data_IF_736519093011
#
_entry.id   IF_736519093011
#
_cell.length_a   1.000
_cell.length_b   1.000
_cell.length_c   1.000
_cell.angle_alpha   90.00
_cell.angle_beta   90.00
_cell.angle_gamma   90.00
#
_symmetry.space_group_name_H-M   'P 1'
#
loop_
_entity.id
_entity.type
_entity.pdbx_description
1 polymer ?
#
# COMPACT_ATOMS: atom_id res chain seq x y z
N UNK A 1 -23.18 7.50 0.28
CA UNK A 1 -23.18 6.45 1.38
C UNK A 1 -22.01 5.85 1.20
N UNK A 2 -21.47 5.39 2.48
CA UNK A 2 -20.10 4.61 2.52
C UNK A 2 -20.26 3.19 2.87
N UNK A 3 -21.28 2.09 1.93
CA UNK A 3 -21.30 0.85 2.72
C UNK A 3 -20.56 -0.11 1.66
N UNK A 4 -19.46 -1.19 2.73
CA UNK A 4 -18.28 -1.86 2.01
C UNK A 4 -19.37 -2.80 1.43
N UNK A 5 -19.12 -3.04 0.02
CA UNK A 5 -19.66 -4.36 -0.67
C UNK A 5 -18.58 -5.83 -0.38
N UNK A 6 -19.45 -5.98 0.58
CA UNK A 6 -18.89 -7.55 1.15
C UNK A 6 -19.45 -8.43 0.03
N UNK A 7 -19.21 -9.07 -1.08
CA UNK A 7 -19.74 -10.10 -1.60
C UNK A 7 -19.82 -10.93 -0.98
N UNK A 8 -21.33 -11.39 -0.64
CA UNK A 8 -22.16 -12.11 -0.30
C UNK A 8 -22.09 -13.36 -1.62
N UNK A 9 -21.48 -14.40 -0.98
CA UNK A 9 -21.85 -16.16 -2.07
C UNK A 9 -23.14 -16.88 -1.55
N UNK A 10 -24.15 -15.60 -1.72
CA UNK A 10 -25.87 -17.02 -1.85
C UNK A 10 -25.69 -18.41 -2.58
N UNK A 11 -25.18 -19.44 -1.31
CA UNK A 11 -25.77 -21.10 -1.93
C UNK A 11 -26.87 -21.22 -1.18
N UNK A 12 -27.81 -21.19 -1.82
CA UNK A 12 -29.33 -22.04 -2.12
C UNK A 12 -28.64 -23.43 -1.17
N UNK A 13 -28.71 -23.72 -0.37
CA UNK A 13 -29.11 -25.19 0.75
C UNK A 13 -30.29 -25.05 0.94
N UNK A 14 -30.95 -26.08 0.33
CA UNK A 14 -32.50 -26.70 0.82
C UNK A 14 -32.29 -27.55 1.64
N UNK A 15 -33.23 -27.43 2.69
CA UNK A 15 -33.14 -28.22 4.15
C UNK A 15 -33.33 -29.72 3.78
N UNK A 16 -31.93 -30.42 4.16
CA UNK A 16 -32.35 -31.87 4.39
C UNK A 16 -31.52 -32.14 5.34
N UNK A 17 -32.11 -32.71 6.84
CA UNK A 17 -31.88 -32.83 7.79
C UNK A 17 -30.70 -34.07 8.09
N UNK A 18 -29.66 -33.83 8.57
CA UNK A 18 -28.29 -35.24 8.63
C UNK A 18 -28.24 -35.04 9.76
N UNK A 19 -27.65 -36.05 10.43
CA UNK A 19 -27.48 -36.43 11.90
C UNK A 19 -25.96 -35.99 12.52
N UNK A 20 -26.48 -35.46 13.80
CA UNK A 20 -25.12 -35.48 14.36
C UNK A 20 -24.30 -36.51 14.30
N UNK A 21 -22.25 -36.14 13.74
CA UNK A 21 -21.69 -36.51 13.72
C UNK A 21 -20.92 -36.29 15.22
N UNK A 22 -20.54 -37.21 16.13
CA UNK A 22 -19.92 -36.80 17.48
C UNK A 22 -18.58 -37.00 16.79
N UNK A 23 -17.46 -36.01 17.08
CA UNK A 23 -15.98 -35.72 16.63
C UNK A 23 -15.55 -36.03 18.04
N UNK A 24 -15.10 -37.76 18.07
CA UNK A 24 -14.17 -37.64 19.16
C UNK A 24 -12.75 -36.78 18.87
N UNK A 25 -12.49 -35.76 20.02
CA UNK A 25 -11.40 -34.94 20.08
C UNK A 25 -10.37 -36.44 21.25
N UNK A 26 -9.46 -37.09 19.99
CA UNK A 26 -8.48 -37.96 21.18
C UNK A 26 -7.38 -37.23 20.32
N UNK A 27 -6.62 -36.14 21.25
CA UNK A 27 -5.45 -35.83 20.52
C UNK A 27 -4.52 -34.35 20.91
N UNK A 28 -4.61 -34.16 22.38
CA UNK A 28 -4.32 -33.52 22.98
C UNK A 28 -3.78 -34.12 24.69
N UNK A 29 -2.52 -34.77 24.41
CA UNK A 29 -1.70 -34.90 26.12
C UNK A 29 -0.79 -33.29 26.15
N UNK A 30 -1.58 -33.01 26.75
CA UNK A 30 -1.17 -31.41 27.51
C UNK A 30 -0.71 -32.55 28.51
N UNK A 31 0.69 -31.86 29.33
CA UNK A 31 1.10 -32.22 30.46
C UNK A 31 0.28 -31.72 31.82
N UNK A 32 -0.36 -32.91 32.27
CA UNK A 32 -0.89 -32.67 33.43
C UNK A 32 0.06 -31.27 34.28
N UNK A 33 -0.89 -30.27 34.67
CA UNK A 33 -0.69 -29.09 35.42
C UNK A 33 -1.73 -30.16 36.61
N UNK A 34 -0.81 -31.03 37.67
CA UNK A 34 -1.23 -31.53 38.48
C UNK A 34 -1.63 -30.16 39.74
N UNK A 35 -3.14 -30.57 40.25
CA UNK A 35 -3.68 -29.41 41.37
C UNK A 35 -5.25 -28.80 41.36
N UNK A 36 -5.88 -29.79 41.79
CA UNK A 36 -7.24 -28.96 41.43
C UNK A 36 -8.26 -29.18 40.34
N UNK A 37 -9.30 -29.77 40.27
CA UNK A 37 -10.11 -29.44 39.24
C UNK A 37 -10.92 -28.83 39.17
N UNK A 38 -10.91 -27.36 38.41
CA UNK A 38 -11.88 -26.96 38.53
C UNK A 38 -12.48 -26.90 37.53
N UNK A 39 -13.84 -27.11 36.89
CA UNK A 39 -14.99 -26.70 36.00
C UNK A 39 -14.36 -25.67 35.37
N UNK A 40 -13.85 -24.79 34.09
CA UNK A 40 -13.53 -23.93 33.75
C UNK A 40 -14.88 -23.68 33.70
N UNK A 41 -15.75 -24.24 32.91
CA UNK A 41 -17.09 -23.86 31.81
C UNK A 41 -18.06 -23.16 33.03
N UNK A 42 -17.47 -23.26 34.24
CA UNK A 42 -18.56 -22.71 35.48
C UNK A 42 -18.24 -21.47 35.93
N UNK A 43 -16.65 -20.76 35.43
CA UNK A 43 -16.46 -20.13 36.38
C UNK A 43 -16.95 -18.67 35.30
N UNK A 44 -17.77 -17.85 35.66
CA UNK A 44 -17.89 -16.20 34.87
C UNK A 44 -17.14 -15.54 34.43
N UNK A 45 -17.00 -15.17 33.74
CA UNK A 45 -16.12 -14.31 33.14
C UNK A 45 -15.52 -12.96 33.54
N UNK A 46 -16.27 -12.81 34.79
CA UNK A 46 -15.94 -11.98 35.83
C UNK A 46 -14.64 -12.47 36.74
N UNK A 47 -15.03 -13.64 36.82
CA UNK A 47 -13.39 -14.09 37.96
C UNK A 47 -12.07 -14.51 37.40
N UNK A 48 -10.92 -14.45 37.57
CA UNK A 48 -9.61 -15.00 37.10
C UNK A 48 -10.17 -16.35 36.76
N UNK A 49 -9.30 -17.47 35.94
CA UNK A 49 -9.38 -18.41 35.92
C UNK A 49 -8.33 -19.43 36.54
N UNK A 50 -8.40 -20.09 37.40
CA UNK A 50 -7.38 -20.53 38.43
C UNK A 50 -6.74 -21.48 37.73
N UNK A 51 -5.05 -21.08 37.85
CA UNK A 51 -3.81 -21.66 37.83
C UNK A 51 -3.64 -21.62 36.31
N UNK A 52 -4.06 -20.01 35.75
CA UNK A 52 -3.08 -19.44 34.84
C UNK A 52 -2.32 -18.77 35.49
N UNK A 53 -1.06 -18.55 34.75
CA UNK A 53 0.52 -17.86 35.18
C UNK A 53 -0.42 -16.57 35.44
N UNK A 54 0.59 -16.08 36.43
CA UNK A 54 0.14 -14.26 36.85
C UNK A 54 0.64 -13.70 35.06
N UNK A 55 -0.64 -12.70 34.89
CA UNK A 55 -0.03 -11.25 33.81
C UNK A 55 0.53 -10.52 34.11
N UNK A 56 1.84 -10.61 33.15
CA UNK A 56 2.59 -9.62 33.44
C UNK A 56 2.14 -8.74 32.60
N UNK A 57 1.57 -7.42 33.16
CA UNK A 57 1.62 -5.99 32.44
C UNK A 57 2.95 -5.16 31.80
N UNK A 58 2.18 -4.85 30.22
CA UNK A 58 3.41 -3.68 30.44
C UNK A 58 3.87 -2.95 30.79
N UNK A 59 5.08 -2.37 31.41
CA UNK A 59 5.34 -1.11 32.01
C UNK A 59 6.01 -0.22 31.15
N UNK A 60 5.32 1.39 31.11
CA UNK A 60 6.12 1.97 29.90
C UNK A 60 7.36 2.22 30.36
N UNK A 61 7.99 1.92 29.24
CA UNK A 61 9.40 2.08 29.08
C UNK A 61 9.87 3.88 28.60
N UNK A 62 10.80 4.15 29.72
CA UNK A 62 11.48 5.52 29.32
C UNK A 62 12.27 5.27 28.07
N UNK A 63 12.76 3.96 27.75
CA UNK A 63 14.24 4.02 26.33
C UNK A 63 12.81 4.58 25.24
N UNK A 64 13.75 5.55 24.45
CA UNK A 64 13.62 6.06 22.91
C UNK A 64 13.21 4.70 22.32
N UNK A 65 12.40 3.63 22.04
CA UNK A 65 12.42 3.24 21.23
C UNK A 65 12.95 3.80 19.51
N UNK A 66 14.58 3.85 19.87
CA UNK A 66 15.36 3.92 18.55
C UNK A 66 15.48 3.15 17.47
N UNK A 67 15.97 3.43 16.16
CA UNK A 67 15.45 2.89 15.20
C UNK A 67 17.08 2.19 14.83
N UNK A 68 17.43 1.17 14.89
CA UNK A 68 18.55 0.49 14.53
C UNK A 68 18.78 -0.10 13.49
N UNK A 69 19.85 0.65 12.49
CA UNK A 69 19.75 -0.09 11.20
C UNK A 69 21.33 -0.38 10.83
N UNK A 70 21.69 -1.90 10.43
CA UNK A 70 22.82 -2.56 9.67
C UNK A 70 22.87 -3.15 8.44
N UNK A 71 23.60 -2.43 7.93
CA UNK A 71 23.96 -3.13 6.46
C UNK A 71 25.16 -4.47 6.09
N UNK A 72 23.91 -5.56 5.76
CA UNK A 72 24.74 -6.72 5.53
C UNK A 72 25.85 -6.84 4.50
N UNK A 73 26.83 -7.98 5.09
CA UNK A 73 28.09 -7.58 3.97
C UNK A 73 27.50 -7.74 2.42
N UNK A 74 26.21 -8.63 1.90
CA UNK A 74 26.20 -8.89 0.83
C UNK A 74 25.18 -7.20 0.20
N UNK A 75 25.00 -6.68 0.84
CA UNK A 75 24.38 -5.15 1.32
C UNK A 75 23.09 -5.04 1.14
N UNK A 76 22.52 -5.76 1.62
CA UNK A 76 20.81 -5.72 2.49
C UNK A 76 20.90 -4.49 3.67
N UNK A 77 20.24 -3.95 3.77
CA UNK A 77 19.72 -3.12 5.30
C UNK A 77 19.06 -3.73 5.32
N UNK A 78 19.08 -4.12 6.82
CA UNK A 78 18.11 -4.17 8.07
C UNK A 78 17.61 -3.25 9.28
N UNK A 79 16.53 -2.52 9.14
CA UNK A 79 15.98 -1.92 10.01
C UNK A 79 14.97 -2.26 10.96
N UNK A 80 15.49 -1.97 12.17
CA UNK A 80 14.42 -2.68 13.28
C UNK A 80 13.99 -1.73 14.56
N UNK A 81 12.17 -1.23 14.45
CA UNK A 81 12.14 -1.00 15.93
C UNK A 81 11.55 -1.62 16.80
N UNK A 82 12.01 -1.79 18.24
CA UNK A 82 11.59 -2.56 19.10
C UNK A 82 10.48 -1.74 19.61
N UNK A 83 9.46 -2.26 19.63
CA UNK A 83 8.51 -1.81 20.09
C UNK A 83 7.40 -3.07 21.10
N UNK A 84 7.25 -2.64 22.14
CA UNK A 84 6.09 -3.27 23.13
C UNK A 84 4.56 -4.15 22.25
N UNK A 85 4.62 -5.35 22.28
CA UNK A 85 3.45 -6.10 21.67
C UNK A 85 3.60 -7.62 21.46
N UNK A 86 2.68 -8.40 21.28
CA UNK A 86 2.71 -9.78 21.13
C UNK A 86 2.54 -9.67 19.64
N UNK A 87 2.56 -8.79 18.70
CA UNK A 87 2.80 -9.15 17.03
C UNK A 87 3.75 -8.53 16.51
N UNK A 88 4.38 -8.78 15.18
CA UNK A 88 5.85 -7.61 14.81
C UNK A 88 5.08 -7.59 13.32
N UNK A 89 5.49 -6.77 12.90
CA UNK A 89 5.22 -6.52 11.11
C UNK A 89 6.74 -6.40 10.86
N UNK A 90 7.24 -7.42 9.58
CA UNK A 90 8.00 -7.24 8.92
C UNK A 90 7.66 -7.14 7.66
N UNK A 91 8.58 -6.48 6.90
CA UNK A 91 8.48 -5.79 5.46
C UNK A 91 9.63 -5.67 4.53
N UNK A 92 9.78 -5.96 3.44
CA UNK A 92 10.76 -6.20 2.30
C UNK A 92 10.49 -5.13 2.11
N UNK A 93 11.25 -3.70 1.33
CA UNK A 93 11.00 -2.49 1.01
C UNK A 93 12.30 -2.83 -0.34
N UNK A 94 11.41 -2.81 -1.46
CA UNK A 94 12.70 -2.97 -2.60
C UNK A 94 12.15 -1.72 -3.64
N UNK A 95 13.61 -0.85 -4.29
CA UNK A 95 13.32 0.04 -4.72
C UNK A 95 13.22 -0.47 -6.41
N UNK A 96 11.97 -0.72 -6.63
CA UNK A 96 11.75 -0.98 -8.17
C UNK A 96 9.90 -0.78 -8.17
N UNK A 97 9.24 -0.36 -9.21
CA UNK A 97 8.27 -0.13 -9.69
C UNK A 97 8.34 0.53 -11.05
N UNK A 98 6.96 1.15 -11.41
CA UNK A 98 6.94 0.89 -12.88
C UNK A 98 8.14 2.43 -13.40
N UNK A 99 8.49 3.36 -12.48
CA UNK A 99 9.63 4.30 -12.99
C UNK A 99 10.90 2.84 -13.77
N UNK A 100 10.66 1.98 -13.20
CA UNK A 100 12.06 1.33 -13.88
C UNK A 100 11.68 0.11 -15.15
N UNK A 101 10.73 0.62 -15.40
CA UNK A 101 9.73 0.09 -16.52
C UNK A 101 10.33 0.26 -18.11
N UNK A 102 11.42 1.12 -18.54
CA UNK A 102 11.54 1.93 -19.30
C UNK A 102 11.99 1.21 -20.45
N UNK A 103 12.96 0.20 -20.22
CA UNK A 103 13.45 -0.94 -21.25
C UNK A 103 12.91 -2.05 -21.39
N UNK A 104 11.37 -2.39 -20.71
CA UNK A 104 10.20 -3.10 -20.00
C UNK A 104 9.27 -3.18 -21.16
N UNK A 105 8.39 -3.62 -21.83
CA UNK A 105 6.75 -3.89 -21.61
C UNK A 105 6.29 -3.22 -20.30
N UNK A 106 5.54 -1.74 -20.58
CA UNK A 106 4.78 -1.28 -19.13
C UNK A 106 3.78 -2.13 -18.41
N UNK A 107 3.78 -2.36 -17.15
CA UNK A 107 2.42 -3.11 -16.62
C UNK A 107 3.52 -4.63 -15.83
N UNK A 108 4.81 -4.44 -15.47
CA UNK A 108 5.79 -5.83 -15.10
C UNK A 108 4.97 -5.75 -13.65
N UNK A 109 5.48 -4.51 -13.35
CA UNK A 109 5.45 -4.18 -11.70
C UNK A 109 3.59 -4.39 -11.08
N UNK A 110 3.10 -4.20 -12.05
CA UNK A 110 1.19 -4.93 -11.76
C UNK A 110 1.36 -5.97 -11.70
N UNK A 111 2.02 -6.70 -12.21
CA UNK A 111 1.80 -8.83 -12.68
C UNK A 111 2.04 -8.71 -11.38
N UNK A 112 3.62 -8.72 -11.11
CA UNK A 112 4.26 -8.94 -9.56
C UNK A 112 3.60 -8.27 -8.65
N UNK A 113 3.26 -7.80 -8.72
CA UNK A 113 2.06 -7.69 -7.50
C UNK A 113 0.74 -8.54 -7.40
N UNK A 114 -0.02 -8.81 -8.30
CA UNK A 114 -0.61 -10.05 -8.21
C UNK A 114 -0.49 -11.27 -8.53
N UNK A 115 0.94 -11.58 -8.66
CA UNK A 115 1.61 -12.42 -8.61
C UNK A 115 2.48 -12.98 -7.18
N UNK A 116 1.94 -11.37 -5.94
CA UNK A 116 2.83 -12.05 -4.89
C UNK A 116 2.01 -13.10 -3.94
N UNK A 117 3.01 -13.59 -3.28
CA UNK A 117 2.35 -14.58 -2.42
C UNK A 117 2.29 -16.15 -3.35
N UNK A 118 2.22 -16.25 -4.33
CA UNK A 118 1.60 -17.35 -5.27
C UNK A 118 2.93 -18.16 -4.75
N UNK A 119 3.12 -19.12 -5.64
CA UNK A 119 3.84 -20.74 -5.67
C UNK A 119 5.42 -20.16 -5.32
N UNK A 120 5.83 -20.76 -4.41
CA UNK A 120 7.94 -20.44 -4.74
C UNK A 120 8.60 -22.03 -4.51
N UNK A 121 9.73 -22.20 -4.44
CA UNK A 121 10.67 -23.45 -4.59
C UNK A 121 10.37 -23.66 -3.13
N UNK A 122 9.75 -23.47 -2.31
CA UNK A 122 9.56 -24.01 -0.98
C UNK A 122 8.05 -24.32 -0.65
N UNK A 123 6.98 -24.08 -1.55
CA UNK A 123 5.66 -24.04 -1.03
C UNK A 123 4.87 -24.33 -2.94
N UNK A 124 4.64 -25.44 -2.65
CA UNK A 124 3.85 -25.61 -4.20
C UNK A 124 2.39 -25.09 -4.67
N UNK A 125 1.96 -24.21 -3.94
CA UNK A 125 0.77 -23.18 -3.93
C UNK A 125 0.70 -21.80 -2.76
N UNK A 126 -0.53 -21.13 -3.40
CA UNK A 126 -0.84 -19.92 -2.49
C UNK A 126 -1.20 -20.15 -1.27
N UNK A 127 -2.47 -21.13 -1.69
CA UNK A 127 -2.56 -21.85 0.09
C UNK A 127 -2.04 -21.72 1.16
N UNK A 128 -0.85 -22.79 0.39
CA UNK A 128 0.67 -23.59 1.77
C UNK A 128 1.10 -21.65 2.41
N UNK A 129 0.90 -21.20 1.67
CA UNK A 129 2.15 -19.65 1.84
C UNK A 129 0.49 -19.13 2.78
N UNK A 130 -0.07 -19.14 2.56
CA UNK A 130 -1.33 -18.51 3.24
C UNK A 130 -1.64 -19.36 4.81
N UNK A 131 -1.47 -20.84 4.66
CA UNK A 131 -1.69 -21.42 6.08
C UNK A 131 -0.36 -21.50 6.82
N UNK A 132 0.58 -21.41 6.22
CA UNK A 132 1.78 -20.67 6.79
C UNK A 132 1.67 -19.77 8.03
N UNK A 133 0.95 -18.59 7.34
CA UNK A 133 1.09 -17.12 7.44
C UNK A 133 -0.37 -17.30 8.97
N UNK A 134 -1.54 -18.06 8.56
CA UNK A 134 -2.27 -17.89 9.19
C UNK A 134 -2.43 -18.90 10.79
N UNK A 135 -1.28 -19.97 10.63
CA UNK A 135 -0.79 -20.62 11.67
C UNK A 135 -0.10 -19.83 12.81
N UNK A 136 0.15 -18.82 12.50
CA UNK A 136 1.03 -17.39 12.99
C UNK A 136 0.00 -16.11 13.31
N UNK A 137 -1.40 -16.78 12.87
CA UNK A 137 -2.16 -15.67 13.61
C UNK A 137 -2.12 -14.25 12.43
N UNK A 138 -1.26 -14.43 11.27
CA UNK A 138 -0.61 -13.58 10.62
C UNK A 138 -1.55 -13.00 9.22
N UNK A 139 -1.44 -11.96 8.79
CA UNK A 139 -1.87 -10.99 7.67
C UNK A 139 -0.99 -10.69 7.13
N UNK A 140 -0.59 -10.74 5.48
CA UNK A 140 0.20 -10.64 4.60
C UNK A 140 -0.59 -9.50 3.44
N UNK A 141 0.21 -8.99 2.73
CA UNK A 141 -0.08 -7.87 2.22
C UNK A 141 1.44 -7.55 1.17
N UNK A 142 0.96 -7.33 -0.61
CA UNK A 142 1.74 -6.53 -0.90
C UNK A 142 1.32 -5.50 -2.34
N UNK A 143 2.30 -4.11 -1.91
CA UNK A 143 2.09 -2.73 -2.28
C UNK A 143 2.79 -2.69 -3.55
N UNK A 144 2.60 -1.70 -4.66
CA UNK A 144 3.03 -1.08 -5.57
C UNK A 144 3.33 0.14 -5.14
N UNK A 145 4.47 1.24 -5.46
CA UNK A 145 4.31 2.67 -6.03
C UNK A 145 5.17 2.84 -7.54
N UNK A 146 5.03 4.00 -7.42
CA UNK A 146 5.59 4.09 -8.64
C UNK A 146 7.13 4.05 -8.75
N UNK A 147 7.82 3.91 -7.88
CA UNK A 147 9.21 3.68 -7.25
C UNK A 147 9.81 2.37 -6.26
N UNK A 148 8.50 2.35 -5.16
CA UNK A 148 9.20 1.64 -4.42
C UNK A 148 7.65 0.28 -4.24
N UNK A 149 8.19 -1.18 -3.98
CA UNK A 149 7.57 -2.37 -4.11
C UNK A 149 7.84 -2.65 -2.65
N UNK A 150 6.74 -3.04 -2.07
CA UNK A 150 6.69 -3.62 -0.39
C UNK A 150 5.83 -4.70 -0.67
N UNK A 151 6.23 -5.76 0.04
CA UNK A 151 5.74 -7.32 0.12
C UNK A 151 6.32 -7.68 2.31
N UNK A 152 4.82 -7.30 2.69
CA UNK A 152 4.83 -6.64 3.86
C UNK A 152 4.06 -8.18 4.79
N UNK A 153 4.46 -8.74 6.15
CA UNK A 153 3.28 -9.60 6.58
C UNK A 153 3.46 -9.16 8.54
N UNK A 154 2.43 -8.87 8.81
CA UNK A 154 2.13 -9.29 10.30
C UNK A 154 1.81 -10.47 10.91
N UNK A 155 2.58 -10.87 11.87
CA UNK A 155 2.16 -11.99 12.77
C UNK A 155 2.67 -12.25 14.21
N UNK A 156 2.56 -13.02 14.81
CA UNK A 156 3.02 -13.33 16.03
C UNK A 156 4.26 -13.04 16.54
N UNK A 157 5.06 -12.64 17.22
CA UNK A 157 6.22 -11.85 17.35
C UNK A 157 7.13 -13.62 17.44
N UNK A 158 6.66 -14.84 18.11
CA UNK A 158 6.93 -15.81 17.74
C UNK A 158 7.10 -16.41 16.56
N UNK A 159 6.38 -16.08 15.74
CA UNK A 159 6.86 -16.68 14.32
C UNK A 159 7.37 -16.01 13.78
N UNK A 160 8.60 -14.75 13.85
CA UNK A 160 9.22 -13.83 12.92
C UNK A 160 10.06 -14.96 12.16
N UNK A 161 10.91 -16.10 12.56
CA UNK A 161 11.71 -16.77 11.59
C UNK A 161 10.85 -17.34 10.64
N UNK A 162 9.45 -17.80 10.83
CA UNK A 162 8.65 -18.29 9.86
C UNK A 162 8.19 -17.25 8.57
N UNK A 163 7.89 -15.81 9.51
CA UNK A 163 7.45 -15.04 8.87
C UNK A 163 8.95 -14.51 7.33
N UNK A 164 10.03 -14.03 8.15
CA UNK A 164 10.73 -13.77 7.73
C UNK A 164 11.35 -15.02 6.21
N UNK A 165 11.54 -16.50 6.75
CA UNK A 165 11.48 -17.48 5.37
C UNK A 165 10.77 -17.35 4.46
N UNK A 166 9.08 -17.36 4.82
CA UNK A 166 8.36 -16.81 3.70
C UNK A 166 8.42 -15.85 3.13
N UNK A 167 8.89 -14.64 3.47
CA UNK A 167 9.03 -13.19 3.17
C UNK A 167 10.32 -13.62 1.35
N UNK A 168 11.38 -14.17 2.30
CA UNK A 168 12.69 -14.71 1.37
C UNK A 168 11.62 -15.35 0.60
N UNK A 169 11.29 -16.40 0.27
CA UNK A 169 10.90 -16.92 -0.52
C UNK A 169 9.91 -16.69 -1.87
N UNK A 170 8.66 -15.60 -0.87
CA UNK A 170 7.90 -14.92 -2.02
C UNK A 170 8.74 -13.89 -2.90
N UNK A 171 9.87 -13.27 -2.17
CA UNK A 171 10.62 -11.97 -2.95
C UNK A 171 11.88 -12.51 -4.09
N UNK A 172 12.22 -13.73 -3.54
CA UNK A 172 13.63 -13.80 -4.47
C UNK A 172 13.27 -15.53 -4.82
N UNK A 173 12.31 -16.22 -4.77
CA UNK A 173 12.49 -17.57 -4.73
C UNK A 173 11.05 -17.69 -5.30
N UNK A 174 9.82 -16.93 -6.24
CA UNK A 174 8.83 -17.15 -7.05
C UNK A 174 9.38 -18.31 -8.00
N UNK A 175 8.02 -19.11 -7.84
CA UNK A 175 8.06 -19.92 -9.27
C UNK A 175 7.60 -19.47 -10.54
N UNK A 176 6.51 -18.81 -9.96
CA UNK A 176 5.79 -18.21 -11.35
C UNK A 176 5.19 -19.55 -12.74
N UNK A 177 3.71 -19.96 -12.04
CA UNK A 177 3.60 -20.99 -12.94
C UNK A 177 2.83 -20.29 -14.15
N UNK A 178 2.92 -21.26 -15.02
CA UNK A 178 2.01 -20.31 -16.96
C UNK A 178 0.56 -20.27 -16.16
N UNK A 179 0.16 -21.07 -15.35
CA UNK A 179 -1.65 -20.93 -14.98
C UNK A 179 -1.76 -19.97 -13.77
N UNK A 180 -0.90 -20.07 -13.17
CA UNK A 180 -0.51 -18.11 -12.18
C UNK A 180 -0.38 -16.95 -13.03
N UNK A 181 0.39 -17.24 -14.16
CA UNK A 181 0.54 -16.01 -14.97
C UNK A 181 -0.85 -15.82 -16.24
N UNK A 182 -1.36 -16.56 -16.61
CA UNK A 182 -2.79 -16.51 -17.10
C UNK A 182 -4.22 -15.98 -16.17
N UNK A 183 -4.16 -16.73 -14.62
CA UNK A 183 -4.88 -16.24 -14.02
C UNK A 183 -4.80 -14.63 -13.66
N UNK A 184 -3.32 -14.47 -13.58
CA UNK A 184 -2.84 -12.59 -13.64
C UNK A 184 -3.50 -11.77 -14.35
N UNK A 185 -3.69 -12.48 -15.44
CA UNK A 185 -3.80 -11.71 -16.78
C UNK A 185 -5.23 -11.78 -16.93
N UNK A 186 -5.91 -12.35 -16.29
CA UNK A 186 -7.34 -12.31 -16.20
C UNK A 186 -8.04 -11.25 -15.14
N UNK A 187 -6.65 -11.40 -13.54
CA UNK A 187 -7.45 -10.45 -13.52
C UNK A 187 -6.76 -9.34 -13.31
N UNK A 188 -5.99 -8.74 -13.74
CA UNK A 188 -5.50 -7.27 -14.40
C UNK A 188 -6.87 -6.86 -15.41
N UNK A 189 -7.23 -7.59 -16.31
CA UNK A 189 -8.63 -7.20 -17.11
C UNK A 189 -9.47 -7.30 -16.60
N UNK A 190 -10.15 -8.03 -15.48
CA UNK A 190 -10.89 -7.22 -14.74
C UNK A 190 -10.86 -6.28 -13.68
N UNK A 191 -9.38 -5.59 -13.70
CA UNK A 191 -9.50 -4.82 -12.64
C UNK A 191 -9.67 -3.42 -13.75
N UNK A 192 -8.97 -3.74 -14.74
CA UNK A 192 -8.86 -2.38 -15.76
C UNK A 192 -10.38 -1.90 -16.06
N UNK A 193 -11.36 -2.70 -16.35
CA UNK A 193 -12.74 -2.68 -16.62
C UNK A 193 -13.59 -2.28 -15.17
N UNK A 194 -12.61 -3.10 -14.14
CA UNK A 194 -13.56 -1.91 -13.12
C UNK A 194 -13.20 -0.33 -12.96
N UNK A 195 -12.24 -0.19 -12.86
CA UNK A 195 -11.53 0.75 -13.10
C UNK A 195 -12.68 1.62 -13.61
N UNK A 196 -12.17 1.67 -15.30
CA UNK A 196 -13.09 1.92 -16.32
C UNK A 196 -14.42 2.32 -15.79
N UNK A 197 -15.04 1.88 -14.92
CA UNK A 197 -16.35 1.41 -14.85
C UNK A 197 -16.58 2.03 -13.65
N UNK A 198 -15.78 2.60 -12.55
CA UNK A 198 -15.81 2.98 -11.51
C UNK A 198 -16.66 4.66 -11.83
N UNK A 199 -17.42 4.89 -10.59
CA UNK A 199 -17.92 6.82 -10.72
C UNK A 199 -16.47 7.41 -10.09
N UNK A 200 -16.14 6.82 -9.37
CA UNK A 200 -14.56 7.91 -8.92
C UNK A 200 -13.84 7.42 -9.70
N UNK A 201 -12.72 8.41 -10.33
CA UNK A 201 -11.98 8.50 -11.32
C UNK A 201 -10.99 9.27 -11.15
N UNK A 202 -10.60 8.94 -9.51
CA UNK A 202 -9.37 9.62 -8.48
C UNK A 202 -7.90 8.70 -8.78
N UNK A 203 -8.29 7.51 -9.18
CA UNK A 203 -7.27 6.52 -9.73
C UNK A 203 -6.50 6.50 -11.29
N UNK A 204 -7.79 6.66 -12.17
CA UNK A 204 -7.41 7.10 -13.51
C UNK A 204 -6.63 8.78 -13.68
N UNK A 205 -7.36 9.61 -12.87
CA UNK A 205 -7.06 10.84 -13.04
C UNK A 205 -5.21 10.98 -12.57
N UNK A 206 -4.89 10.09 -11.47
CA UNK A 206 -3.94 10.06 -10.87
C UNK A 206 -2.72 9.33 -12.01
N UNK A 207 -3.55 8.13 -12.53
CA UNK A 207 -2.57 8.24 -13.49
C UNK A 207 -2.29 9.16 -14.58
N UNK A 208 -3.05 9.91 -15.49
CA UNK A 208 -3.56 10.64 -16.00
C UNK A 208 -2.23 12.03 -16.30
N UNK A 209 -2.28 12.50 -14.66
CA UNK A 209 -1.66 13.71 -14.43
C UNK A 209 -0.32 13.39 -14.25
N UNK A 210 0.29 11.84 -13.98
CA UNK A 210 1.82 11.64 -14.10
C UNK A 210 1.89 11.05 -15.37
N UNK A 211 1.26 11.01 -16.52
CA UNK A 211 1.80 10.90 -17.68
C UNK A 211 1.39 12.17 -17.90
N UNK A 212 1.10 13.26 -18.10
CA UNK A 212 1.19 14.35 -18.50
C UNK A 212 2.32 15.35 -17.96
N UNK A 213 2.52 15.11 -16.89
CA UNK A 213 3.70 15.68 -15.96
C UNK A 213 5.08 14.93 -16.43
N UNK A 214 5.21 13.51 -16.26
CA UNK A 214 6.97 13.32 -17.00
C UNK A 214 6.76 12.51 -18.14
N UNK A 215 5.50 12.25 -19.11
CA UNK A 215 5.61 11.91 -20.41
C UNK A 215 5.47 10.59 -20.29
N UNK A 216 6.31 9.71 -21.26
CA UNK A 216 6.25 8.11 -21.46
C UNK A 216 7.76 7.91 -20.82
N UNK A 217 8.03 8.59 -19.90
CA UNK A 217 9.26 8.59 -19.51
C UNK A 217 9.08 8.18 -17.63
N UNK A 218 10.08 7.39 -16.94
CA UNK A 218 10.01 7.40 -15.76
C UNK A 218 8.88 7.22 -14.51
N UNK A 219 8.67 8.16 -13.94
CA UNK A 219 7.17 8.64 -12.99
C UNK A 219 5.89 8.50 -13.98
N UNK A 220 6.20 8.85 -15.60
CA UNK A 220 5.19 9.09 -16.06
C UNK A 220 4.79 7.89 -17.14
N UNK A 221 5.66 6.54 -16.88
CA UNK A 221 5.16 5.49 -17.11
C UNK A 221 3.78 4.59 -16.74
N UNK A 222 3.10 4.10 -16.66
CA UNK A 222 2.00 3.65 -16.29
C UNK A 222 1.55 2.67 -15.07
N UNK A 223 1.55 2.85 -13.65
CA UNK A 223 1.10 1.86 -12.73
C UNK A 223 0.24 1.01 -12.95
N UNK A 224 -0.99 1.11 -13.77
CA UNK A 224 -1.99 0.23 -14.11
C UNK A 224 -1.33 -0.72 -15.36
N UNK A 225 -1.04 -1.39 -15.57
CA UNK A 225 -0.48 -2.21 -17.22
C UNK A 225 -1.66 -2.00 -18.20
N UNK A 226 -1.20 -1.70 -19.00
CA UNK A 226 -1.62 -1.18 -20.55
C UNK A 226 -2.29 -2.65 -21.15
N UNK A 227 -3.84 -2.46 -21.39
CA UNK A 227 -4.51 -3.63 -22.03
C UNK A 227 -4.12 -4.00 -23.38
N UNK A 228 -3.18 -3.36 -23.96
CA UNK A 228 -2.26 -3.95 -25.23
C UNK A 228 -1.41 -4.47 -25.07
N UNK A 229 -0.35 -4.38 -23.23
CA UNK A 229 0.56 -5.39 -23.19
C UNK A 229 0.68 -6.42 -22.14
N UNK A 230 -0.54 -6.97 -21.57
CA UNK A 230 -1.47 -8.20 -21.33
C UNK A 230 -0.69 -9.10 -22.03
N UNK A 231 -1.20 -9.40 -22.88
CA UNK A 231 -0.53 -10.64 -23.75
C UNK A 231 0.97 -10.11 -24.34
N UNK A 232 1.98 -9.45 -24.14
CA UNK A 232 3.28 -9.23 -24.08
C UNK A 232 3.80 -10.02 -23.06
N UNK A 233 3.61 -9.97 -21.62
CA UNK A 233 4.12 -9.82 -20.56
C UNK A 233 3.92 -11.21 -20.86
N UNK A 234 5.42 -12.46 -20.52
CA UNK A 234 5.81 -13.22 -20.26
C UNK A 234 6.75 -13.48 -18.95
N UNK A 235 6.96 -15.25 -18.66
CA UNK A 235 7.65 -15.36 -17.41
C UNK A 235 9.04 -14.93 -17.36
N UNK A 236 9.60 -15.02 -18.81
CA UNK A 236 11.01 -14.72 -18.91
C UNK A 236 11.34 -13.29 -18.58
N UNK A 237 10.48 -12.30 -18.99
CA UNK A 237 10.60 -11.01 -18.59
C UNK A 237 10.51 -10.76 -17.35
N UNK A 238 9.61 -10.81 -17.01
CA UNK A 238 9.31 -10.98 -15.43
C UNK A 238 10.76 -11.41 -14.73
N UNK A 239 10.92 -12.53 -14.89
CA UNK A 239 12.57 -12.88 -14.18
C UNK A 239 13.21 -12.19 -14.57
N UNK A 240 13.68 -11.59 -15.75
CA UNK A 240 14.84 -10.33 -16.02
C UNK A 240 14.36 -9.65 -15.31
N UNK A 241 13.21 -8.66 -15.22
CA UNK A 241 13.04 -7.27 -14.49
C UNK A 241 13.51 -7.73 -12.79
N UNK A 242 13.15 -8.94 -12.29
CA UNK A 242 13.54 -9.23 -11.17
C UNK A 242 14.77 -9.57 -10.64
N UNK A 243 15.61 -10.14 -11.70
CA UNK A 243 17.35 -9.99 -11.57
C UNK A 243 17.91 -8.78 -11.27
N UNK A 244 17.15 -8.10 -11.95
CA UNK A 244 17.77 -6.54 -12.18
C UNK A 244 17.75 -5.91 -11.21
N UNK A 245 16.17 -5.32 -10.72
CA UNK A 245 15.73 -4.67 -9.17
C UNK A 245 15.54 -5.65 -8.04
N UNK A 246 15.73 -6.24 -7.84
CA UNK A 246 15.64 -7.31 -6.70
C UNK A 246 17.13 -7.69 -6.71
N UNK A 247 17.80 -6.95 -6.36
CA UNK A 247 19.61 -7.35 -5.92
C UNK A 247 19.59 -6.60 -4.75
N UNK A 248 20.68 -7.41 -4.16
CA UNK A 248 20.80 -6.75 -2.49
C UNK A 248 20.86 -5.47 -1.96
N UNK A 249 21.14 -4.42 -2.67
CA UNK A 249 22.05 -3.13 -2.97
C UNK A 249 20.45 -2.22 -2.87
N UNK A 250 18.84 -3.06 -3.60
CA UNK A 250 17.66 -2.10 -3.75
C UNK A 250 17.02 -2.66 -2.87
N UNK A 251 17.16 -3.58 -1.79
CA UNK A 251 16.65 -4.39 -0.64
C UNK A 251 16.65 -3.56 0.47
N UNK A 252 15.61 -3.59 1.20
CA UNK A 252 15.43 -2.75 2.80
C UNK A 252 14.78 -3.94 3.69
N UNK A 253 14.91 -4.74 4.46
CA UNK A 253 13.94 -5.32 4.79
C UNK A 253 13.83 -4.64 6.65
N UNK A 254 12.95 -4.09 6.55
CA UNK A 254 12.29 -3.28 8.08
C UNK A 254 11.33 -3.98 8.77
N UNK A 255 11.49 -3.81 10.43
CA UNK A 255 10.87 -4.66 11.48
C UNK A 255 10.43 -3.90 11.92
N UNK A 256 9.17 -3.82 13.06
CA UNK A 256 8.55 -3.44 14.04
C UNK A 256 7.89 -4.54 15.13
N UNK A 257 8.54 -4.63 16.35
CA UNK A 257 8.30 -5.17 17.73
C UNK A 257 8.44 -6.55 17.58
N UNK A 258 10.00 -6.20 17.16
CA UNK A 258 11.20 -7.26 17.41
C UNK A 258 12.55 -7.16 17.65
N UNK A 259 13.39 -7.83 18.16
CA UNK A 259 14.63 -7.58 18.47
C UNK A 259 15.36 -7.58 17.18
N UNK A 260 16.18 -6.26 17.30
CA UNK A 260 17.54 -6.20 15.99
C UNK A 260 18.50 -7.69 16.04
N UNK A 261 19.01 -8.36 17.01
CA UNK A 261 19.97 -9.32 16.55
C UNK A 261 19.44 -10.65 16.17
N UNK A 262 17.87 -11.01 16.46
CA UNK A 262 17.23 -11.95 15.87
C UNK A 262 16.91 -11.73 14.78
N UNK A 263 16.61 -10.60 14.04
CA UNK A 263 16.08 -9.80 12.45
C UNK A 263 17.19 -10.17 11.68
N UNK A 264 18.45 -9.74 12.45
CA UNK A 264 19.47 -9.80 11.94
C UNK A 264 20.39 -11.02 11.10
N UNK A 265 19.79 -11.89 12.39
CA UNK A 265 19.92 -13.51 11.88
C UNK A 265 19.27 -14.12 10.69
N UNK A 266 17.80 -13.96 11.31
CA UNK A 266 17.08 -14.36 10.18
C UNK A 266 17.44 -13.75 9.14
N UNK A 267 17.42 -12.16 8.71
CA UNK A 267 17.17 -12.03 7.12
C UNK A 267 18.92 -12.60 6.27
N UNK A 268 19.95 -12.96 7.69
CA UNK A 268 21.46 -13.48 6.76
C UNK A 268 20.77 -14.77 6.78
N UNK A 269 20.06 -15.72 7.51
CA UNK A 269 19.70 -17.05 7.03
C UNK A 269 19.08 -17.25 5.95
N UNK A 270 17.94 -16.42 5.77
CA UNK A 270 16.88 -16.58 4.55
C UNK A 270 17.38 -16.07 3.49
N UNK A 271 17.54 -14.67 3.72
CA UNK A 271 18.20 -14.02 2.25
C UNK A 271 19.40 -13.97 1.42
N UNK A 272 19.84 -14.52 2.31
CA UNK A 272 22.03 -13.95 2.35
C UNK A 272 22.12 -15.40 1.87
N UNK A 273 22.36 -16.36 2.88
CA UNK A 273 22.48 -17.53 2.46
C UNK A 273 21.82 -18.38 1.47
N UNK A 274 20.61 -18.61 1.21
CA UNK A 274 20.01 -19.00 0.34
C UNK A 274 20.37 -18.28 -1.61
N UNK A 275 20.41 -18.70 -2.10
CA UNK A 275 20.25 -17.56 -3.17
C UNK A 275 18.83 -17.44 -3.66
N UNK A 276 18.75 -16.31 -4.49
CA UNK A 276 17.42 -16.48 -5.91
C UNK A 276 17.51 -17.22 -6.29
N UNK A 277 15.75 -17.37 -7.28
CA UNK A 277 16.03 -18.68 -8.32
C UNK A 277 16.63 -18.07 -9.21
N UNK A 278 16.72 -17.04 -10.11
CA UNK A 278 17.36 -16.71 -11.41
C UNK A 278 19.10 -16.58 -11.25
N UNK A 279 18.96 -16.68 -9.88
CA UNK A 279 20.55 -16.88 -10.19
C UNK A 279 20.98 -18.59 -10.54
N UNK A 280 20.61 -19.29 -9.51
CA UNK A 280 20.25 -20.51 -9.72
C UNK A 280 20.00 -21.63 -11.08
N UNK A 281 18.86 -20.72 -11.69
CA UNK A 281 18.50 -21.17 -12.84
C UNK A 281 18.18 -20.08 -13.92
N UNK A 282 19.19 -19.73 -14.70
CA UNK A 282 19.85 -18.90 -15.47
C UNK A 282 18.94 -19.09 -17.00
N UNK A 283 18.10 -20.09 -17.05
CA UNK A 283 16.92 -20.72 -18.49
C UNK A 283 15.47 -19.61 -18.02
N UNK A 284 15.68 -19.14 -16.57
CA UNK A 284 14.71 -18.15 -16.77
C UNK A 284 14.63 -16.71 -17.11
N UNK A 285 15.99 -16.12 -17.47
CA UNK A 285 16.29 -14.81 -17.92
C UNK A 285 15.99 -14.98 -19.43
N UNK A 286 16.13 -13.69 -19.94
CA UNK A 286 16.48 -13.32 -21.19
C UNK A 286 18.07 -13.25 -21.47
N UNK A 287 18.29 -13.74 -22.37
CA UNK A 287 19.90 -14.13 -22.36
C UNK A 287 20.32 -12.18 -22.52
N UNK A 288 19.65 -11.60 -23.21
CA UNK A 288 19.93 -9.59 -23.62
C UNK A 288 18.92 -9.32 -22.09
N UNK A 289 20.36 -9.12 -21.31
CA UNK A 289 18.90 -8.18 -19.67
C UNK A 289 18.93 -6.59 -20.61
N UNK A 290 17.94 -5.98 -20.83
CA UNK A 290 18.55 -4.59 -20.80
C UNK A 290 19.34 -3.71 -19.61
N UNK A 291 19.89 -2.50 -19.70
CA UNK A 291 20.64 -1.84 -19.19
C UNK A 291 19.81 -1.10 -18.10
N UNK A 292 20.21 -0.70 -16.35
CA UNK A 292 19.30 -0.50 -15.66
C UNK A 292 19.14 1.12 -15.44
N UNK A 293 18.13 1.85 -16.09
CA UNK A 293 17.53 3.03 -16.16
C UNK A 293 17.31 3.38 -15.19
N UNK A 294 18.26 4.21 -14.59
CA UNK A 294 18.32 5.13 -12.96
C UNK A 294 18.19 6.51 -13.34
N UNK A 295 17.85 6.95 -15.09
CA UNK A 295 17.63 8.23 -15.29
C UNK A 295 16.52 9.06 -14.13
N UNK A 296 17.22 10.82 -14.61
CA UNK A 296 16.37 11.19 -13.61
C UNK A 296 15.20 11.83 -13.79
N UNK A 297 13.62 11.59 -13.10
CA UNK A 297 12.02 12.66 -13.86
C UNK A 297 12.64 13.75 -13.83
N UNK A 298 12.43 14.26 -15.31
CA UNK A 298 12.15 15.58 -15.78
C UNK A 298 10.38 16.05 -15.40
N UNK A 299 10.25 17.13 -14.51
CA UNK A 299 8.96 17.22 -14.89
C UNK A 299 8.95 18.45 -16.70
N UNK A 300 7.80 17.93 -17.12
CA UNK A 300 7.30 18.56 -18.55
C UNK A 300 6.14 19.52 -18.45
N UNK A 301 5.60 18.92 -17.65
CA UNK A 301 4.08 19.46 -17.99
C UNK A 301 3.06 19.07 -18.95
N UNK A 302 2.25 18.97 -19.17
CA UNK A 302 1.24 18.96 -20.48
C UNK A 302 -0.24 18.64 -19.69
N UNK A 303 -0.86 18.48 -20.54
CA UNK A 303 -2.45 18.17 -20.72
C UNK A 303 -3.17 16.82 -21.01
N UNK A 304 -3.60 16.40 -20.59
CA UNK A 304 -4.50 15.29 -21.16
C UNK A 304 -6.35 15.43 -20.76
N UNK A 305 -6.73 14.74 -21.96
CA UNK A 305 -8.21 15.44 -21.46
C UNK A 305 -8.64 13.70 -22.06
N UNK A 306 -9.80 13.35 -21.41
CA UNK A 306 -10.56 12.12 -21.62
C UNK A 306 -11.89 12.51 -21.95
N UNK A 307 -12.74 12.31 -23.00
CA UNK A 307 -13.80 12.45 -22.90
C UNK A 307 -15.11 10.65 -22.71
N UNK A 308 -15.56 10.87 -21.59
CA UNK A 308 -16.20 9.35 -21.22
C UNK A 308 -17.48 10.01 -21.31
N UNK A 309 -18.51 9.17 -21.99
CA UNK A 309 -20.16 9.01 -21.23
C UNK A 309 -20.73 7.83 -19.98
N UNK A 310 -20.69 8.45 -19.07
CA UNK A 310 -20.96 7.72 -17.88
C UNK A 310 -22.36 7.52 -17.18
N UNK A 311 -23.33 8.11 -17.91
CA UNK A 311 -24.74 7.98 -17.91
C UNK A 311 -25.42 6.23 -18.14
N UNK A 312 -24.68 5.70 -17.97
CA UNK A 312 -25.19 4.24 -18.47
C UNK A 312 -24.35 3.42 -17.85
N UNK A 313 -23.42 3.80 -16.77
CA UNK A 313 -22.51 3.22 -15.84
C UNK A 313 -23.04 2.70 -14.99
N UNK A 314 -23.92 3.17 -14.88
CA UNK A 314 -25.00 3.09 -13.25
C UNK A 314 -25.44 0.88 -13.03
N UNK A 315 -24.37 0.24 -11.49
CA UNK A 315 -24.49 -0.92 -11.47
C UNK A 315 -25.92 -1.11 -10.56
N UNK A 316 -26.10 0.33 -10.04
CA UNK A 316 -27.73 0.48 -9.35
C UNK A 316 -28.60 1.11 -9.80
N UNK A 317 -30.12 1.07 -9.13
CA UNK A 317 -30.97 1.93 -9.50
C UNK A 317 -31.20 3.33 -9.32
N UNK A 318 -30.04 3.96 -8.50
CA UNK A 318 -29.86 4.95 -8.49
C UNK A 318 -28.59 5.74 -9.47
N UNK A 319 -28.97 6.14 -10.73
CA UNK A 319 -28.48 7.31 -11.38
C UNK A 319 -27.24 8.20 -10.47
N UNK A 320 -25.69 7.63 -10.81
CA UNK A 320 -24.40 8.04 -10.99
C UNK A 320 -25.13 9.91 -10.80
N UNK A 321 -24.35 10.87 -10.37
CA UNK A 321 -24.41 12.26 -10.97
C UNK A 321 -22.70 12.51 -11.81
N UNK A 322 -23.82 12.76 -13.14
CA UNK A 322 -22.82 13.26 -14.30
C UNK A 322 -21.48 14.00 -13.83
N UNK A 323 -20.58 13.60 -13.89
CA UNK A 323 -19.26 14.49 -12.93
C UNK A 323 -18.40 14.66 -13.67
N UNK A 324 -17.94 16.03 -14.53
CA UNK A 324 -16.53 16.54 -14.73
C UNK A 324 -15.35 16.50 -13.74
N UNK A 325 -14.50 15.38 -13.57
CA UNK A 325 -13.41 15.52 -13.24
C UNK A 325 -12.26 16.20 -13.96
N UNK A 326 -11.30 16.81 -12.68
CA UNK A 326 -9.95 18.16 -13.05
C UNK A 326 -9.08 17.49 -12.18
N UNK A 327 -7.74 17.09 -12.34
CA UNK A 327 -6.48 17.25 -11.49
C UNK A 327 -6.13 18.76 -11.94
N UNK A 328 -5.15 19.51 -11.57
CA UNK A 328 -4.21 20.64 -11.80
C UNK A 328 -3.59 19.98 -10.54
N UNK A 329 -1.93 20.21 -11.34
CA UNK A 329 -0.99 19.92 -10.69
C UNK A 329 0.87 20.77 -11.07
N UNK A 330 1.07 20.98 -10.05
CA UNK A 330 2.74 21.53 -10.33
C UNK A 330 3.45 20.38 -9.83
N UNK A 331 4.31 21.01 -10.10
CA UNK A 331 6.17 19.93 -9.72
C UNK A 331 6.39 20.49 -7.93
N UNK A 332 6.53 19.22 -7.33
CA UNK A 332 6.37 19.92 -6.24
C UNK A 332 8.20 19.14 -6.09
N UNK A 333 9.09 19.25 -4.79
CA UNK A 333 9.71 18.43 -4.20
C UNK A 333 10.06 16.99 -4.01
N UNK A 334 11.19 16.96 -4.09
CA UNK A 334 11.86 15.39 -3.62
C UNK A 334 11.39 14.87 -1.95
N UNK A 335 11.11 13.65 -1.24
CA UNK A 335 11.63 13.52 -0.38
C UNK A 335 13.17 13.65 0.53
N UNK A 336 13.79 13.66 -0.51
CA UNK A 336 15.41 14.80 0.08
C UNK A 336 15.08 15.55 0.04
N UNK A 337 14.62 16.62 0.00
CA UNK A 337 14.76 17.86 -0.36
C UNK A 337 14.35 18.45 0.73
N UNK A 338 15.06 19.73 1.49
CA UNK A 338 14.14 20.47 2.38
C UNK A 338 12.85 20.86 2.58
N UNK A 339 12.74 21.23 1.37
CA UNK A 339 11.50 21.46 0.97
C UNK A 339 10.03 20.44 1.21
N UNK A 340 10.34 19.09 1.30
CA UNK A 340 9.63 18.17 1.61
C UNK A 340 8.54 18.43 2.78
N UNK A 341 9.09 18.39 3.63
CA UNK A 341 8.18 19.27 4.77
C UNK A 341 7.13 19.94 4.59
N UNK A 342 7.72 21.51 3.88
CA UNK A 342 6.86 22.35 3.37
C UNK A 342 5.59 21.89 2.60
N UNK A 343 5.74 21.50 2.14
CA UNK A 343 5.01 20.54 0.56
C UNK A 343 4.17 19.61 1.59
N UNK A 344 4.39 18.94 2.62
CA UNK A 344 3.69 18.15 3.59
C UNK A 344 2.64 19.47 4.50
N UNK A 345 3.08 20.31 4.72
CA UNK A 345 2.35 21.47 5.64
C UNK A 345 1.29 22.00 4.41
N UNK A 346 1.75 22.41 3.59
CA UNK A 346 0.73 23.12 2.29
C UNK A 346 -0.01 22.38 2.17
N UNK A 347 0.06 20.52 1.98
CA UNK A 347 -1.18 19.72 1.81
C UNK A 347 -1.90 19.29 2.82
N UNK A 348 -1.68 19.57 4.11
CA UNK A 348 -2.65 19.54 5.22
C UNK A 348 -2.77 21.04 5.35
N UNK A 349 -2.35 22.14 5.01
CA UNK A 349 -3.19 23.90 5.12
C UNK A 349 -4.29 23.53 3.86
N UNK A 350 -3.95 22.62 2.69
CA UNK A 350 -4.76 22.52 1.48
C UNK A 350 -5.88 21.84 2.20
N UNK A 351 -5.64 20.45 2.50
CA UNK A 351 -6.47 19.67 2.83
C UNK A 351 -8.04 19.08 1.73
N UNK A 352 -8.53 19.18 2.17
CA UNK A 352 -10.14 19.21 1.25
C UNK A 352 -11.00 18.02 1.93
N UNK A 353 -11.36 17.42 0.48
CA UNK A 353 -12.69 16.43 1.05
C UNK A 353 -13.54 16.55 0.34
N UNK A 354 -14.41 15.15 -0.30
CA UNK A 354 -15.99 15.66 -0.62
C UNK A 354 -16.28 16.40 0.33
N UNK A 355 -17.94 17.11 -0.39
CA UNK A 355 -18.68 17.73 -0.38
C UNK A 355 -19.85 16.63 0.84
N UNK A 356 -19.98 15.35 0.81
CA UNK A 356 -20.36 14.21 1.70
C UNK A 356 -19.23 14.06 2.45
N UNK A 357 -19.26 14.02 3.57
CA UNK A 357 -18.14 13.85 4.33
C UNK A 357 -19.44 13.22 5.85
N UNK A 358 -19.45 11.87 5.48
CA UNK A 358 -19.97 12.06 7.27
C UNK A 358 -19.02 11.48 8.38
N UNK A 359 -18.37 12.76 9.06
CA UNK A 359 -17.44 12.49 10.02
C UNK A 359 -17.42 13.56 11.26
N UNK A 360 -17.50 13.26 12.48
CA UNK A 360 -17.10 13.95 13.42
C UNK A 360 -15.72 15.50 13.29
N UNK A 361 -15.54 16.42 14.20
CA UNK A 361 -14.25 16.88 13.74
C UNK A 361 -12.99 16.42 13.88
N UNK A 362 -12.13 16.83 13.78
CA UNK A 362 -10.95 16.69 12.90
C UNK A 362 -10.65 15.89 11.72
N UNK A 363 -11.43 15.81 10.91
CA UNK A 363 -11.70 15.36 9.49
C UNK A 363 -10.88 16.50 8.51
N UNK A 364 -10.24 17.65 9.08
CA UNK A 364 -9.86 18.47 7.75
C UNK A 364 -11.00 19.47 7.79
N UNK A 365 -11.79 19.31 8.00
CA UNK A 365 -13.26 20.40 8.18
C UNK A 365 -13.05 21.71 7.96
N UNK A 366 -11.92 22.28 8.53
CA UNK A 366 -11.49 23.56 8.69
C UNK A 366 -10.14 23.61 7.52
N UNK A 367 -9.96 23.58 6.53
CA UNK A 367 -8.56 23.10 5.59
C UNK A 367 -8.96 24.22 4.57
N UNK A 368 -8.55 24.31 4.08
CA UNK A 368 -8.72 25.61 2.84
C UNK A 368 -9.29 25.49 2.47
N UNK A 369 -8.96 24.34 1.30
CA UNK A 369 -9.62 24.18 0.16
C UNK A 369 -11.33 23.93 0.68
N UNK A 370 -11.67 23.03 1.88
CA UNK A 370 -13.42 22.75 2.55
C UNK A 370 -13.87 24.05 2.64
N UNK A 371 -13.02 25.08 3.29
CA UNK A 371 -13.81 26.33 4.14
C UNK A 371 -13.95 27.43 2.66
N UNK A 372 -13.29 27.09 2.09
CA UNK A 372 -13.10 28.56 1.16
C UNK A 372 -13.72 28.09 -0.41
N UNK A 373 -13.57 26.48 -0.62
CA UNK A 373 -14.27 25.91 -1.77
C UNK A 373 -15.59 25.32 -1.48
N UNK A 374 -15.20 24.02 -1.08
CA UNK A 374 -17.16 23.18 -0.53
C UNK A 374 -17.75 24.33 0.25
N UNK A 375 -17.25 25.01 1.21
CA UNK A 375 -18.68 25.65 1.98
C UNK A 375 -19.24 26.62 1.09
N UNK A 376 -18.81 27.12 0.47
CA UNK A 376 -19.07 28.18 -0.58
C UNK A 376 -19.51 27.95 -1.97
N UNK A 377 -18.94 27.00 -2.37
CA UNK A 377 -19.25 26.45 -3.81
C UNK A 377 -20.45 25.15 -3.61
N UNK A 378 -21.63 24.99 -3.20
CA UNK A 378 -22.09 24.38 -3.15
C UNK A 378 -22.26 23.11 -4.14
N UNK A 379 -22.19 23.45 -5.39
CA UNK A 379 -22.20 22.76 -6.71
C UNK A 379 -21.12 21.65 -6.69
N UNK A 380 -20.27 21.81 -6.20
CA UNK A 380 -18.82 21.16 -5.96
C UNK A 380 -18.91 20.12 -5.11
N UNK A 381 -18.58 19.01 -5.76
CA UNK A 381 -18.37 17.75 -5.21
C UNK A 381 -17.09 17.34 -4.81
N UNK A 382 -16.16 17.44 -5.09
CA UNK A 382 -14.97 17.04 -4.55
C UNK A 382 -14.28 18.26 -4.42
N UNK A 383 -12.55 18.56 -3.56
CA UNK A 383 -11.92 19.26 -3.60
C UNK A 383 -10.68 18.74 -2.75
N UNK A 384 -9.64 18.12 -3.14
CA UNK A 384 -8.79 17.86 -2.20
C UNK A 384 -7.66 17.59 -2.81
N UNK A 385 -5.98 17.99 -2.15
CA UNK A 385 -4.97 18.47 -2.60
C UNK A 385 -4.46 16.99 -2.35
N UNK A 386 -3.57 16.61 -3.35
CA UNK A 386 -2.35 15.69 -2.58
C UNK A 386 -0.89 16.16 -3.15
N UNK A 387 -0.23 15.58 -2.57
CA UNK A 387 1.08 15.56 -2.38
C UNK A 387 1.89 14.44 -2.50
N UNK A 388 2.58 14.11 -3.97
CA UNK A 388 3.15 12.90 -4.21
C UNK A 388 4.89 13.39 -4.20
N UNK A 389 5.43 12.44 -3.29
CA UNK A 389 6.71 13.01 -3.23
C UNK A 389 7.75 11.63 -3.34
N UNK A 390 8.19 11.65 -4.94
CA UNK A 390 9.67 10.61 -4.94
C UNK A 390 10.89 11.25 -4.51
N UNK A 391 11.27 10.12 -4.96
CA UNK A 391 13.49 9.71 -4.59
C UNK A 391 14.07 11.17 -4.96
N UNK A 392 13.49 11.63 -6.52
CA UNK A 392 13.81 13.29 -7.00
C UNK A 392 13.09 13.89 -7.79
N UNK A 393 11.96 14.03 -7.79
CA UNK A 393 11.10 14.93 -7.65
C UNK A 393 9.55 14.93 -6.65
N UNK A 394 8.47 15.39 -7.20
CA UNK A 394 7.38 15.46 -6.38
C UNK A 394 6.21 15.91 -7.51
N UNK A 395 4.86 15.63 -7.14
CA UNK A 395 3.90 16.54 -7.69
C UNK A 395 3.20 16.81 -6.78
N UNK A 396 2.20 18.33 -6.63
CA UNK A 396 1.54 18.64 -5.98
C UNK A 396 0.56 18.93 -6.33
N UNK A 397 -0.62 18.57 -6.24
CA UNK A 397 -2.32 18.50 -7.39
C UNK A 397 -3.46 18.83 -6.48
N UNK A 398 -4.37 19.47 -6.98
CA UNK A 398 -5.55 19.41 -6.45
C UNK A 398 -6.76 18.80 -7.16
N UNK A 399 -7.45 17.65 -6.54
CA UNK A 399 -8.41 16.66 -7.53
C UNK A 399 -9.58 17.84 -7.45
N UNK A 400 -10.54 18.16 -8.39
CA UNK A 400 -11.67 19.08 -7.89
C UNK A 400 -13.03 17.84 -8.99
N UNK A 401 -14.26 17.99 -8.60
CA UNK A 401 -15.04 17.52 -9.29
C UNK A 401 -16.07 18.47 -9.14
N UNK A 402 -17.19 18.59 -10.14
CA UNK A 402 -18.52 19.48 -10.74
C UNK A 402 -19.31 18.76 -11.29
N UNK A 403 -20.40 18.97 -11.44
CA UNK A 403 -21.40 18.76 -12.81
C UNK A 403 -20.75 19.73 -14.37
N UNK A 404 -20.22 19.20 -15.53
CA UNK A 404 -20.09 19.76 -16.45
C UNK A 404 -20.01 21.05 -17.05
N UNK A 405 -21.27 22.03 -16.82
CA UNK A 405 -21.39 23.04 -17.47
C UNK A 405 -21.02 23.87 -16.12
N UNK A 406 -20.22 23.84 -15.16
CA UNK A 406 -19.45 24.51 -14.37
C UNK A 406 -17.79 24.53 -14.30
N UNK A 407 -17.34 23.40 -15.62
CA UNK A 407 -16.06 23.38 -15.36
C UNK A 407 -15.25 24.40 -15.55
N UNK A 408 -15.50 25.04 -16.32
CA UNK A 408 -14.59 26.32 -17.01
C UNK A 408 -14.45 27.53 -15.40
N UNK A 409 -15.66 27.52 -14.23
CA UNK A 409 -15.73 28.34 -13.56
C UNK A 409 -15.08 27.21 -12.14
N UNK A 410 -15.19 26.44 -12.14
CA UNK A 410 -14.63 25.16 -11.19
C UNK A 410 -12.89 25.22 -11.53
N UNK A 411 -12.12 25.47 -12.74
CA UNK A 411 -10.74 25.30 -13.25
C UNK A 411 -10.36 26.59 -12.61
N UNK A 412 -11.27 27.91 -12.71
CA UNK A 412 -10.73 29.13 -12.44
C UNK A 412 -10.37 29.33 -10.66
N UNK A 413 -11.60 28.53 -9.65
CA UNK A 413 -11.35 28.94 -8.89
C UNK A 413 -10.57 28.25 -7.92
N UNK A 414 -10.21 26.29 -8.86
CA UNK A 414 -8.79 26.01 -8.49
C UNK A 414 -7.33 26.60 -8.46
N UNK A 415 -7.23 26.97 -9.69
CA UNK A 415 -5.95 28.41 -10.29
C UNK A 415 -6.10 29.37 -9.33
N UNK A 416 -7.59 30.34 -8.42
CA UNK A 416 -7.19 30.98 -7.59
C UNK A 416 -6.77 30.73 -6.75
N UNK A 417 -6.84 29.83 -5.88
CA UNK A 417 -6.39 29.06 -5.01
C UNK A 417 -5.28 28.28 -5.18
N UNK A 418 -4.50 28.08 -5.76
CA UNK A 418 -3.23 27.84 -6.25
C UNK A 418 -2.55 29.44 -6.33
N UNK A 419 -3.11 30.49 -7.15
CA UNK A 419 -2.35 31.82 -7.02
C UNK A 419 -2.54 32.50 -5.15
N UNK A 420 -3.76 31.94 -4.41
CA UNK A 420 -3.69 32.78 -3.21
C UNK A 420 -2.51 31.93 -2.44
N UNK A 421 -2.11 30.97 -2.61
CA UNK A 421 -1.37 29.81 -1.68
C UNK A 421 0.14 31.13 -1.99
N UNK A 422 0.09 31.38 -2.38
CA UNK A 422 1.58 32.36 -2.67
C UNK A 422 1.20 33.90 -1.90
N UNK A 423 0.63 34.02 -1.22
CA UNK A 423 0.18 35.40 -0.68
C UNK A 423 0.24 34.97 0.66
N UNK A 424 0.25 36.08 1.56
CA UNK A 424 0.31 36.00 3.24
C UNK A 424 -0.91 35.08 3.74
N UNK A 425 -0.72 33.85 4.28
CA UNK A 425 -1.25 32.74 4.79
C UNK A 425 -1.80 33.79 6.71
N UNK A 426 -2.93 33.82 6.81
CA UNK A 426 -2.99 34.05 8.16
C UNK A 426 -2.43 33.58 9.42
N UNK A 427 -2.01 33.72 10.29
CA UNK A 427 -1.77 33.54 11.48
C UNK A 427 -2.26 32.22 11.98
N UNK A 428 -3.56 32.47 11.75
CA UNK A 428 -5.13 31.81 12.47
C UNK A 428 -4.80 30.02 11.75
N UNK A 429 -4.74 30.27 10.06
CA UNK A 429 -4.87 28.88 9.23
C UNK A 429 -3.78 28.28 9.72
N UNK A 430 -2.28 28.73 10.04
CA UNK A 430 -1.39 27.71 10.30
C UNK A 430 -1.64 27.38 11.75
N UNK A 431 -2.37 27.70 12.85
CA UNK A 431 -2.17 27.09 14.06
C UNK A 431 -3.49 26.87 14.26
N UNK A 432 -4.51 26.61 13.29
CA UNK A 432 -5.47 25.21 13.10
C UNK A 432 -5.07 24.10 12.66
N UNK A 433 -4.12 24.29 12.02
CA UNK A 433 -3.24 22.72 11.47
C UNK A 433 -2.78 22.25 12.00
N UNK A 434 -2.28 22.37 13.16
CA UNK A 434 -1.87 21.45 14.60
C UNK A 434 -0.81 21.97 14.93
N UNK A 435 0.41 22.92 14.01
CA UNK A 435 1.37 23.11 13.87
C UNK A 435 1.46 24.30 14.98
N UNK A 436 1.89 23.28 15.81
CA UNK A 436 3.24 23.79 17.05
C UNK A 436 4.28 23.80 16.88
N UNK A 437 5.34 24.58 17.23
CA UNK A 437 6.71 25.03 16.38
C UNK A 437 7.35 24.21 17.31
N UNK A 438 7.73 22.59 17.06
CA UNK A 438 8.54 21.71 17.53
C UNK A 438 8.85 20.76 16.61
N UNK A 439 10.21 20.91 15.98
CA UNK A 439 11.14 19.70 14.98
C UNK A 439 10.11 18.76 15.23
N UNK A 440 9.88 18.02 16.24
CA UNK A 440 9.63 16.55 16.75
C UNK A 440 7.82 16.08 16.10
N UNK A 441 7.41 17.18 15.62
CA UNK A 441 5.64 16.70 15.36
C UNK A 441 5.99 16.64 13.43
N UNK A 442 6.63 17.59 12.78
CA UNK A 442 6.57 16.97 11.61
C UNK A 442 7.12 15.47 11.37
N UNK A 443 8.18 14.74 12.30
CA UNK A 443 8.52 13.72 11.65
C UNK A 443 7.62 12.14 12.51
N UNK A 444 6.79 12.71 13.48
CA UNK A 444 5.34 12.02 13.62
C UNK A 444 4.60 11.92 12.72
N UNK A 445 4.16 13.53 12.05
CA UNK A 445 3.01 13.32 10.88
C UNK A 445 3.52 12.92 9.50
N UNK A 446 4.36 13.10 9.13
CA UNK A 446 5.18 12.52 7.86
C UNK A 446 5.18 10.82 7.91
N UNK A 447 4.80 10.43 9.30
CA UNK A 447 4.98 8.91 9.29
C UNK A 447 3.29 8.40 9.60
N UNK A 448 2.32 9.22 9.46
CA UNK A 448 1.06 9.14 9.75
C UNK A 448 0.68 9.36 8.70
N UNK A 449 0.96 10.43 7.71
CA UNK A 449 0.58 9.80 6.01
C UNK A 449 1.17 9.19 5.08
N UNK A 450 2.21 8.51 5.54
CA UNK A 450 2.89 7.20 4.69
C UNK A 450 1.82 6.05 4.99
N UNK A 451 1.16 6.06 6.28
CA UNK A 451 -0.28 5.24 6.70
C UNK A 451 -1.34 5.14 6.10
N UNK A 452 -1.96 6.67 5.83
CA UNK A 452 -3.23 6.87 5.13
C UNK A 452 -3.11 7.06 3.59
N UNK A 453 -1.91 7.05 2.86
CA UNK A 453 -1.63 6.70 1.76
C UNK A 453 -1.45 4.77 1.21
N UNK A 454 -1.06 4.74 2.62
CA UNK A 454 -1.22 2.82 2.26
C UNK A 454 -2.45 2.25 2.87
N UNK A 455 -3.79 2.90 3.32
CA UNK A 455 -5.05 2.36 3.21
C UNK A 455 -6.33 3.04 2.42
N UNK A 456 -5.38 3.69 1.56
CA UNK A 456 -6.33 4.72 0.44
C UNK A 456 -5.86 4.82 -0.64
N UNK A 457 -4.67 3.67 -1.45
CA UNK A 457 -4.59 3.28 -2.59
C UNK A 457 -4.54 1.99 -3.01
#
# INVERSE_FOLDING_TARGET
MSAGGMLQFGVRIGRKALPCIRLNWRGCQSKAISGSSVDITKIPLTEPLPGLPAVTYAKPSAQPDETIVTKLDNGIRVASQNRFGHFCTVGVVIDSGPRYEVAFPSGLTHFLEKLAFGATSKFGCRDEVLQVLEKQGGICDCQSSRDTMIYAASADSRGLNNVIDLLSEVTLRPRITEEELDASREAIKSELRDVDMRPDQETLLMEMIHKAAYRNNTLGLPKLCPAENIALIDRKTLFTFLKQRYAAKHMVVSAVGVNHDELVEAVNKHFVQKKPIWIDDSSLVNDTSPEADDSISQYTGGVLKVTKDLSNMSLGPTPIPNLAHVVLALESASHRDPDFITFCVINMLMGGGGSFSAGGPGKGMYSRLYTNVLNRYHWMYNATAYNHAYNDTGIFCIHASADPPALSELVSIIVNEFAMLTGRIGEASAVSCGIEPSEKAASKHASYESRATASSV
#
